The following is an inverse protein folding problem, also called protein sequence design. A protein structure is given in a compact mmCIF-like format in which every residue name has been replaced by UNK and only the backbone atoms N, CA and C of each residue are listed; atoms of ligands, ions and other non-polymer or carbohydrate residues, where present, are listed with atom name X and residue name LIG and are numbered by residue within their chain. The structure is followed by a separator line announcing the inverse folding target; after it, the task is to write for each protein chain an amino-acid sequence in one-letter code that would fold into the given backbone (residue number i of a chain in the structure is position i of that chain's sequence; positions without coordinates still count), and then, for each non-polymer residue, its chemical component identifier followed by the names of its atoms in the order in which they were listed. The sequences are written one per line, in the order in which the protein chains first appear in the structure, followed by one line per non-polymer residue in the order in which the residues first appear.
data_IF_209745431722
#
_entry.id   IF_209745431722
#
_cell.length_a   1.000
_cell.length_b   1.000
_cell.length_c   1.000
_cell.angle_alpha   90.00
_cell.angle_beta   90.00
_cell.angle_gamma   90.00
#
_symmetry.space_group_name_H-M   'P 1'
#
loop_
_entity.id
_entity.type
_entity.pdbx_description
1 polymer ?
#
# COMPACT_ATOMS: atom_id res chain seq x y z
N UNK A 1 7.09 0.72 11.53
CA UNK A 1 6.74 0.10 10.48
C UNK A 1 6.77 -1.56 10.77
N UNK A 2 6.01 -2.49 10.48
CA UNK A 2 5.61 -3.74 11.35
C UNK A 2 7.03 -4.29 10.07
N UNK A 3 7.69 -5.45 10.59
CA UNK A 3 9.05 -5.35 9.89
C UNK A 3 8.66 -6.29 8.71
N UNK A 4 7.43 -7.15 8.64
CA UNK A 4 7.05 -7.71 7.08
C UNK A 4 7.10 -6.59 5.92
N UNK A 5 6.47 -4.82 6.04
CA UNK A 5 6.64 -4.43 5.39
C UNK A 5 7.86 -3.56 5.25
N UNK A 6 8.61 -3.65 5.97
CA UNK A 6 9.81 -3.20 5.29
C UNK A 6 10.71 -4.02 4.76
N UNK A 7 10.67 -5.72 5.00
CA UNK A 7 11.43 -6.77 4.15
C UNK A 7 10.68 -6.35 2.82
N UNK A 8 8.80 -6.52 2.62
CA UNK A 8 8.46 -6.03 1.20
C UNK A 8 9.21 -4.60 0.33
N UNK A 9 9.34 -3.46 1.27
CA UNK A 9 10.00 -2.06 0.82
C UNK A 9 11.24 -2.76 0.49
N UNK A 10 12.06 -3.85 1.25
CA UNK A 10 13.55 -3.81 0.82
C UNK A 10 13.34 -5.04 -0.73
N UNK A 11 12.20 -5.76 -0.91
CA UNK A 11 12.78 -6.23 -2.25
C UNK A 11 11.21 -6.25 -3.28
N UNK A 12 10.90 -4.41 -3.12
CA UNK A 12 10.05 -3.86 -4.12
C UNK A 12 11.51 -2.30 -4.51
N UNK A 13 12.11 -2.20 -3.57
CA UNK A 13 13.15 -1.52 -4.02
C UNK A 13 13.60 -1.09 -5.13
N UNK A 14 14.13 -2.43 -6.03
CA UNK A 14 14.44 -3.00 -6.98
C UNK A 14 13.52 -3.20 -8.43
N UNK A 15 12.47 -3.06 -7.53
CA UNK A 15 10.95 -2.84 -8.74
C UNK A 15 10.39 -1.51 -9.38
N UNK A 16 11.15 -0.55 -8.58
CA UNK A 16 9.95 1.08 -9.14
C UNK A 16 9.19 1.19 -8.06
N UNK A 17 9.08 0.14 -6.76
CA UNK A 17 7.50 0.74 -6.28
C UNK A 17 8.24 1.16 -4.66
N UNK A 18 7.43 2.10 -4.53
CA UNK A 18 7.78 2.68 -2.85
C UNK A 18 6.62 2.34 -2.23
N UNK A 19 7.33 1.95 -1.48
CA UNK A 19 6.44 1.28 -0.23
C UNK A 19 6.50 2.57 1.03
N UNK A 20 5.27 3.02 1.46
CA UNK A 20 5.43 4.30 2.22
C UNK A 20 4.49 3.59 3.31
N UNK A 21 4.45 4.65 4.89
CA UNK A 21 3.60 4.42 6.10
C UNK A 21 3.01 5.71 6.08
N UNK A 22 1.77 5.65 5.86
CA UNK A 22 1.49 7.01 6.55
C UNK A 22 0.50 6.82 7.71
N UNK A 23 0.21 7.66 8.60
CA UNK A 23 -0.88 7.54 10.13
C UNK A 23 -1.96 8.43 9.59
N UNK A 24 -3.09 7.47 9.51
CA UNK A 24 -4.48 7.98 9.57
C UNK A 24 -5.08 8.60 10.90
N UNK A 25 -4.47 9.10 11.85
CA UNK A 25 -5.01 9.07 12.62
C UNK A 25 -5.17 10.70 13.35
N UNK A 26 -5.77 11.35 14.06
CA UNK A 26 -6.33 12.66 13.80
C UNK A 26 -6.53 13.38 13.16
N UNK A 27 -6.32 14.90 12.55
CA UNK A 27 -6.03 15.50 11.84
C UNK A 27 -6.17 14.97 10.74
N UNK A 28 -5.45 14.16 10.31
CA UNK A 28 -5.24 13.23 8.82
C UNK A 28 -6.07 11.74 8.45
N UNK A 29 -7.00 12.00 9.65
CA UNK A 29 -8.46 11.24 9.72
C UNK A 29 -9.63 11.46 8.38
N UNK A 30 -9.29 12.53 8.47
CA UNK A 30 -10.74 12.96 7.45
C UNK A 30 -10.11 12.76 6.50
N UNK A 31 -8.93 13.37 5.65
CA UNK A 31 -8.08 13.17 4.68
C UNK A 31 -8.04 11.65 4.46
N UNK A 32 -7.45 10.87 5.08
CA UNK A 32 -7.44 9.50 5.15
C UNK A 32 -8.99 8.73 4.61
N UNK A 33 -10.05 9.11 5.19
CA UNK A 33 -10.97 8.27 4.93
C UNK A 33 -11.32 8.88 3.38
N UNK A 34 -11.05 10.23 3.15
CA UNK A 34 -11.83 10.46 2.03
C UNK A 34 -10.97 9.99 0.67
N UNK A 35 -9.38 10.53 0.69
CA UNK A 35 -8.91 10.47 -0.52
C UNK A 35 -8.06 8.83 -0.50
N UNK A 36 -7.76 7.93 0.84
CA UNK A 36 -6.83 6.68 1.45
C UNK A 36 -7.96 5.74 1.30
N UNK A 37 -9.17 6.01 1.55
CA UNK A 37 -10.41 4.76 1.60
C UNK A 37 -10.28 3.91 2.66
N UNK A 38 -9.54 4.53 4.19
CA UNK A 38 -9.23 4.12 5.21
C UNK A 38 -10.47 3.50 5.41
N UNK A 39 -10.17 2.52 6.08
CA UNK A 39 -9.12 1.54 6.85
C UNK A 39 -8.37 0.44 6.09
N UNK A 40 -8.69 0.63 4.68
CA UNK A 40 -8.06 -0.29 4.11
C UNK A 40 -6.65 -0.43 3.13
N UNK A 41 -5.79 -1.16 3.22
CA UNK A 41 -4.06 -0.50 2.58
C UNK A 41 -4.75 -0.22 1.30
N UNK A 42 -4.07 0.82 1.06
CA UNK A 42 -4.32 1.64 -0.50
C UNK A 42 -2.72 1.87 -1.37
N UNK A 43 -3.42 1.38 -2.49
CA UNK A 43 -1.91 1.20 -3.46
C UNK A 43 -2.27 1.65 -4.97
N UNK A 44 -1.41 2.71 -5.16
CA UNK A 44 -0.70 3.74 -6.47
C UNK A 44 -0.69 3.50 -7.25
N UNK A 45 -1.21 3.46 -8.18
CA UNK A 45 -0.60 2.92 -9.41
C UNK A 45 0.34 3.83 -10.46
N UNK A 46 1.87 4.02 -11.01
CA UNK A 46 2.13 4.83 -11.75
C UNK A 46 1.28 5.58 -12.78
N UNK A 47 0.51 4.63 -13.10
CA UNK A 47 -0.65 5.05 -14.44
C UNK A 47 -2.01 5.66 -13.75
N UNK A 48 -2.46 5.72 -13.16
CA UNK A 48 -3.58 5.62 -12.20
C UNK A 48 -3.56 6.84 -11.23
N UNK A 49 -4.34 7.59 -11.45
CA UNK A 49 -4.85 9.30 -10.80
C UNK A 49 -5.35 8.41 -9.20
N UNK A 50 -6.28 7.48 -9.11
CA UNK A 50 -6.94 6.61 -8.56
C UNK A 50 -6.31 5.85 -7.57
N UNK A 51 -6.54 5.56 -6.38
CA UNK A 51 -6.20 4.51 -5.29
C UNK A 51 -6.88 3.41 -5.57
N UNK A 52 -6.11 2.12 -5.36
CA UNK A 52 -6.94 0.55 -5.80
C UNK A 52 -6.55 0.63 -4.24
N UNK A 53 -8.22 -0.14 -3.68
CA UNK A 53 -8.34 -1.00 -2.64
C UNK A 53 -8.09 -2.28 -2.62
N UNK A 54 -7.05 -2.57 -1.55
CA UNK A 54 -6.59 -3.97 -1.46
C UNK A 54 -6.78 -4.40 -0.42
N UNK A 55 -8.04 -5.40 -0.28
CA UNK A 55 -8.64 -6.39 0.17
C UNK A 55 -7.46 -6.83 1.43
N UNK A 56 -6.93 -6.70 2.34
CA UNK A 56 -5.84 -7.25 3.03
C UNK A 56 -6.36 -8.51 3.85
N UNK A 57 -7.21 -9.29 3.44
CA UNK A 57 -8.06 -10.37 4.48
C UNK A 57 -6.62 -11.69 4.21
N UNK A 58 -5.47 -11.45 3.94
CA UNK A 58 -4.58 -12.18 3.99
C UNK A 58 -3.06 -10.67 3.97
N UNK A 59 -2.16 -10.91 5.56
CA UNK A 59 -1.31 -10.03 5.12
C UNK A 59 0.04 -10.74 5.18
N UNK A 60 0.01 -11.34 3.65
CA UNK A 60 0.62 -11.98 3.24
C UNK A 60 2.02 -11.24 2.05
N UNK A 61 2.94 -10.83 2.93
CA UNK A 61 3.91 -10.05 2.04
C UNK A 61 4.22 -11.00 0.48
N UNK A 62 3.67 -12.06 0.39
CA UNK A 62 3.85 -12.88 -1.09
C UNK A 62 3.03 -12.61 -1.97
N UNK A 63 1.48 -12.29 -1.23
CA UNK A 63 0.18 -11.98 -1.84
C UNK A 63 0.32 -10.76 -2.44
N UNK A 64 1.16 -9.61 -2.02
CA UNK A 64 1.32 -8.21 -1.77
C UNK A 64 2.41 -7.85 -2.96
N UNK A 65 3.53 -8.80 -2.95
CA UNK A 65 4.39 -8.85 -3.72
C UNK A 65 3.83 -9.38 -5.14
N UNK A 66 3.12 -10.41 -5.12
CA UNK A 66 2.54 -11.05 -6.40
C UNK A 66 1.54 -9.96 -7.31
N UNK A 67 0.51 -9.02 -6.58
CA UNK A 67 -0.27 -8.16 -7.06
C UNK A 67 0.77 -6.91 -7.70
N UNK A 68 1.80 -6.78 -6.80
CA UNK A 68 2.29 -5.26 -7.51
C UNK A 68 3.19 -5.88 -8.61
N UNK A 69 3.68 -7.57 -8.88
CA UNK A 69 4.55 -7.71 -10.07
C UNK A 69 3.16 -7.91 -11.20
N UNK A 70 1.92 -8.33 -11.00
CA UNK A 70 0.95 -8.22 -12.15
C UNK A 70 0.24 -7.29 -12.26
N UNK A 71 0.85 -6.07 -11.99
CA UNK A 71 0.30 -4.04 -12.15
C UNK A 71 1.28 -3.88 -12.72
N UNK A 72 2.46 -4.43 -13.33
CA UNK A 72 4.02 -4.45 -14.21
C UNK A 72 3.16 -4.95 -15.67
#
# INVERSE_FOLDING_TARGET
MEESYVELAKKLASSGVKVGKFRADGDEKAFAQKELQFPYNTLFLRHSSKPIKYWLGKRDVDSLLSFVKALR
#
